data_IF_901086268903
#
_entry.id   IF_901086268903
#
_cell.length_a   1.000
_cell.length_b   1.000
_cell.length_c   1.000
_cell.angle_alpha   90.00
_cell.angle_beta   90.00
_cell.angle_gamma   90.00
#
_symmetry.space_group_name_H-M   'P 1'
#
loop_
_entity.id
_entity.type
_entity.pdbx_description
1 polymer ?
#
# COMPACT_ATOMS: atom_id res chain seq x y z
N UNK A 1 -24.02 -13.62 -0.74
CA UNK A 1 -24.76 -13.80 0.46
C UNK A 1 -23.73 -12.55 1.70
N UNK A 2 -22.97 -12.63 1.93
CA UNK A 2 -22.08 -11.50 2.51
C UNK A 2 -22.80 -10.28 2.40
N UNK A 3 -22.62 -9.92 1.44
CA UNK A 3 -23.66 -8.10 1.07
C UNK A 3 -25.04 -8.56 1.41
N UNK A 4 -25.83 -9.19 0.26
CA UNK A 4 -27.18 -9.65 0.76
C UNK A 4 -27.63 -9.56 2.06
N UNK A 5 -26.71 -9.94 3.27
CA UNK A 5 -27.06 -10.01 4.25
C UNK A 5 -26.70 -8.84 5.12
N UNK A 6 -26.07 -7.61 4.58
CA UNK A 6 -25.44 -6.88 4.99
C UNK A 6 -26.96 -5.46 4.51
N UNK A 7 -27.26 -5.57 3.23
CA UNK A 7 -28.31 -4.84 2.27
C UNK A 7 -29.20 -5.19 3.60
N UNK A 8 -29.93 -6.81 3.98
CA UNK A 8 -31.27 -6.87 4.41
C UNK A 8 -30.86 -6.04 6.15
N UNK A 9 -29.78 -5.94 6.68
CA UNK A 9 -29.81 -5.65 8.16
C UNK A 9 -29.77 -4.12 8.10
N UNK A 10 -29.34 -3.49 7.25
CA UNK A 10 -29.70 -2.00 7.08
C UNK A 10 -31.18 -1.89 6.80
N UNK A 11 -31.79 -2.80 5.62
CA UNK A 11 -33.33 -2.85 5.95
C UNK A 11 -34.16 -2.86 7.17
N UNK A 12 -33.79 -3.66 7.79
CA UNK A 12 -34.54 -4.04 9.20
C UNK A 12 -34.57 -2.74 10.09
N UNK A 13 -33.21 -2.05 9.76
CA UNK A 13 -32.49 -1.05 10.99
C UNK A 13 -33.85 0.53 10.26
N UNK A 14 -33.76 0.68 9.07
CA UNK A 14 -34.33 1.87 8.55
C UNK A 14 -36.05 1.03 8.81
N UNK A 15 -36.59 0.24 8.59
CA UNK A 15 -37.84 -0.06 8.73
C UNK A 15 -38.44 -0.19 10.43
N UNK A 16 -37.12 -0.03 11.21
CA UNK A 16 -37.62 -0.14 12.73
C UNK A 16 -37.99 -1.82 13.24
N UNK A 17 -38.38 -2.46 11.76
CA UNK A 17 -38.27 -3.61 12.44
C UNK A 17 -36.96 -4.65 13.11
N UNK A 18 -37.75 -5.28 14.18
CA UNK A 18 -36.61 -6.12 15.41
C UNK A 18 -35.86 -7.10 13.93
N UNK A 19 -34.84 -6.84 13.91
CA UNK A 19 -33.45 -8.07 12.93
C UNK A 19 -33.77 -9.47 13.58
N UNK A 20 -34.78 -9.51 12.54
CA UNK A 20 -35.26 -10.68 12.52
C UNK A 20 -34.58 -11.77 11.20
N UNK A 21 -33.34 -11.92 11.29
CA UNK A 21 -33.02 -12.71 10.51
C UNK A 21 -33.74 -14.41 10.88
N UNK A 22 -33.31 -15.22 9.29
CA UNK A 22 -34.07 -16.24 9.57
C UNK A 22 -32.15 -17.11 11.14
N UNK A 23 -33.11 -17.91 12.04
CA UNK A 23 -32.38 -18.26 13.20
C UNK A 23 -30.86 -18.67 12.79
N UNK A 24 -29.77 -18.94 13.49
CA UNK A 24 -28.52 -19.04 12.87
C UNK A 24 -28.82 -20.64 13.00
N UNK A 25 -30.06 -20.80 13.50
CA UNK A 25 -30.27 -22.69 12.67
C UNK A 25 -30.31 -22.90 11.50
N UNK A 26 -30.71 -21.86 10.29
CA UNK A 26 -30.70 -22.21 9.09
C UNK A 26 -29.71 -21.83 8.27
N UNK A 27 -28.23 -21.52 9.13
CA UNK A 27 -27.05 -21.53 8.23
C UNK A 27 -26.58 -22.03 9.29
N UNK A 28 -26.74 -23.44 10.19
CA UNK A 28 -25.65 -24.12 11.21
C UNK A 28 -24.32 -24.35 10.37
N UNK A 29 -24.23 -24.97 8.97
CA UNK A 29 -23.05 -25.46 8.48
C UNK A 29 -22.54 -23.78 7.49
N UNK A 30 -22.84 -22.97 7.73
CA UNK A 30 -21.72 -21.89 7.57
C UNK A 30 -21.50 -20.87 8.20
N UNK A 31 -20.21 -21.32 9.00
CA UNK A 31 -19.61 -20.72 9.99
C UNK A 31 -18.72 -19.49 9.70
N UNK A 32 -18.23 -19.08 8.15
CA UNK A 32 -17.82 -17.81 8.07
C UNK A 32 -18.84 -16.87 7.50
N UNK A 33 -20.08 -17.15 6.99
CA UNK A 33 -21.20 -16.60 7.27
C UNK A 33 -21.40 -15.60 8.68
N UNK A 34 -21.38 -16.72 9.69
CA UNK A 34 -22.16 -16.60 11.53
C UNK A 34 -21.17 -15.79 11.70
N UNK A 35 -19.93 -15.62 11.45
CA UNK A 35 -18.98 -15.10 11.70
C UNK A 35 -18.86 -13.51 11.44
N UNK A 36 -19.28 -13.54 9.92
CA UNK A 36 -19.58 -12.33 9.54
C UNK A 36 -20.57 -11.40 9.87
N UNK A 37 -22.01 -12.27 10.66
CA UNK A 37 -23.09 -11.90 10.85
C UNK A 37 -22.62 -11.11 12.08
N UNK A 38 -22.25 -11.95 12.95
CA UNK A 38 -21.87 -11.48 14.88
C UNK A 38 -20.76 -10.01 14.67
N UNK A 39 -20.00 -9.98 13.51
CA UNK A 39 -19.12 -8.78 13.45
C UNK A 39 -19.75 -7.86 12.85
N UNK A 40 -20.88 -8.37 12.01
CA UNK A 40 -21.51 -7.15 11.58
C UNK A 40 -22.21 -6.30 13.02
N UNK A 41 -23.18 -7.35 14.13
CA UNK A 41 -23.88 -6.50 14.72
C UNK A 41 -23.15 -6.25 15.80
N UNK A 42 -21.78 -6.07 16.32
CA UNK A 42 -20.90 -5.90 16.99
C UNK A 42 -20.52 -4.79 16.15
N UNK A 43 -19.86 -4.29 15.17
CA UNK A 43 -19.88 -3.13 14.23
C UNK A 43 -20.92 -1.91 14.55
N UNK A 44 -22.09 -2.66 14.47
CA UNK A 44 -23.66 -1.81 14.46
C UNK A 44 -23.84 -1.15 16.22
N UNK A 45 -23.06 -1.65 17.05
CA UNK A 45 -23.16 -1.62 18.08
C UNK A 45 -22.44 -0.25 18.69
N UNK A 46 -21.31 -0.43 17.82
CA UNK A 46 -20.56 0.82 18.16
C UNK A 46 -20.76 1.90 17.66
N UNK A 47 -21.38 1.32 16.25
CA UNK A 47 -22.01 2.38 15.54
C UNK A 47 -22.65 3.59 15.93
N UNK A 48 -24.10 2.71 16.51
CA UNK A 48 -24.87 3.48 17.10
C UNK A 48 -24.42 4.71 18.33
N UNK A 49 -23.62 3.71 19.24
CA UNK A 49 -23.26 4.50 19.99
C UNK A 49 -22.60 5.58 20.26
N UNK A 50 -21.43 5.59 18.68
CA UNK A 50 -21.13 6.84 18.41
C UNK A 50 -21.95 8.27 17.78
N UNK A 51 -23.05 6.78 17.05
CA UNK A 51 -24.09 8.26 16.17
C UNK A 51 -24.75 8.84 17.85
N UNK A 52 -25.03 8.28 18.76
CA UNK A 52 -25.45 8.66 19.97
C UNK A 52 -24.36 10.44 20.53
N UNK A 53 -23.53 9.99 20.85
CA UNK A 53 -22.22 10.74 21.18
C UNK A 53 -22.28 12.77 20.16
N UNK A 54 -22.67 11.97 18.87
CA UNK A 54 -22.80 13.71 18.27
C UNK A 54 -23.99 13.74 17.26
N UNK A 55 -25.12 13.32 18.19
CA UNK A 55 -26.43 13.78 17.68
C UNK A 55 -27.14 14.77 16.70
N UNK A 56 -26.12 16.32 17.21
CA UNK A 56 -26.35 17.13 17.62
C UNK A 56 -25.09 17.69 16.89
N UNK A 57 -24.20 17.00 16.31
CA UNK A 57 -22.62 17.51 15.74
C UNK A 57 -22.47 16.39 14.57
N UNK A 58 -22.93 17.38 13.38
CA UNK A 58 -22.89 16.03 12.61
C UNK A 58 -21.61 16.19 11.41
N UNK A 59 -20.44 17.40 12.11
CA UNK A 59 -19.20 17.36 11.54
C UNK A 59 -18.39 16.56 12.27
N UNK A 60 -18.98 16.75 13.45
CA UNK A 60 -18.22 15.94 14.67
C UNK A 60 -18.37 14.06 14.27
N UNK A 61 -19.41 14.07 13.70
CA UNK A 61 -19.97 12.44 13.42
C UNK A 61 -19.03 12.18 12.14
N UNK A 62 -19.36 12.86 11.19
CA UNK A 62 -18.40 12.78 9.92
C UNK A 62 -16.76 12.45 10.14
N UNK A 63 -16.02 13.43 11.04
CA UNK A 63 -14.61 13.24 11.21
C UNK A 63 -14.36 12.25 12.83
N UNK A 64 -15.20 11.88 12.77
CA UNK A 64 -15.41 10.43 13.89
C UNK A 64 -15.25 9.24 13.07
N UNK A 65 -16.22 8.99 12.25
CA UNK A 65 -16.29 8.36 11.08
C UNK A 65 -15.39 7.77 10.27
N UNK A 66 -14.60 8.96 9.68
CA UNK A 66 -13.31 9.11 9.10
C UNK A 66 -12.27 8.54 9.71
N UNK A 67 -12.33 8.94 10.87
CA UNK A 67 -10.80 8.23 11.80
C UNK A 67 -10.96 6.83 12.01
N UNK A 68 -12.48 6.68 12.27
CA UNK A 68 -12.70 5.12 12.85
C UNK A 68 -12.20 4.32 11.50
N UNK A 69 -12.77 4.66 10.31
CA UNK A 69 -12.68 3.88 8.98
C UNK A 69 -10.62 4.02 8.72
N UNK A 70 -9.98 5.18 8.61
CA UNK A 70 -8.78 5.36 8.83
C UNK A 70 -8.35 4.40 9.55
N UNK A 71 -8.68 3.87 11.08
CA UNK A 71 -7.87 2.94 12.18
C UNK A 71 -8.20 1.55 11.39
N UNK A 72 -9.49 1.04 11.08
CA UNK A 72 -9.75 -0.35 9.94
C UNK A 72 -8.53 -0.83 8.93
N UNK A 73 -8.26 0.67 8.03
CA UNK A 73 -7.76 0.66 6.77
C UNK A 73 -6.10 0.44 7.23
N UNK A 74 -5.53 1.16 8.36
CA UNK A 74 -4.12 0.98 9.14
C UNK A 74 -4.41 -0.36 9.73
N UNK A 75 -5.13 -1.05 10.05
CA UNK A 75 -4.98 -2.26 10.94
C UNK A 75 -5.66 -3.25 10.15
N UNK A 76 -5.65 -3.33 8.71
CA UNK A 76 -6.07 -4.32 7.62
C UNK A 76 -8.04 -5.00 8.06
N UNK A 77 -8.34 -4.59 8.60
CA UNK A 77 -9.93 -5.02 8.74
C UNK A 77 -10.76 -3.91 7.45
N UNK A 78 -10.57 -4.68 6.44
CA UNK A 78 -10.96 -4.53 5.33
C UNK A 78 -12.72 -4.53 5.42
N UNK A 79 -13.09 -5.97 5.88
CA UNK A 79 -14.45 -6.10 6.04
C UNK A 79 -15.03 -5.26 7.21
N UNK A 80 -14.29 -5.26 8.35
CA UNK A 80 -14.94 -3.83 8.82
C UNK A 80 -15.05 -2.17 8.38
N UNK A 81 -13.86 -1.99 7.48
CA UNK A 81 -14.08 -0.69 6.79
C UNK A 81 -14.99 -0.77 6.07
N UNK A 82 -15.89 -1.88 5.59
CA UNK A 82 -16.68 -1.73 4.46
C UNK A 82 -17.85 -1.54 4.77
N UNK A 83 -18.05 -2.28 5.93
CA UNK A 83 -19.35 -2.75 6.74
C UNK A 83 -19.84 -1.13 7.26
N UNK A 84 -18.62 -0.41 8.07
CA UNK A 84 -18.74 0.81 8.61
C UNK A 84 -19.55 1.83 7.69
N UNK A 85 -18.23 2.11 6.31
CA UNK A 85 -18.58 2.65 5.44
C UNK A 85 -19.93 2.66 4.86
N UNK A 86 -20.40 1.48 4.28
CA UNK A 86 -21.68 0.78 4.14
C UNK A 86 -23.08 1.37 5.31
N UNK A 87 -22.92 1.28 6.51
CA UNK A 87 -23.50 1.65 7.67
C UNK A 87 -23.68 3.53 7.43
N UNK A 88 -22.83 3.95 7.18
CA UNK A 88 -22.55 5.55 7.28
C UNK A 88 -23.31 6.20 6.07
N UNK A 89 -22.96 5.42 4.71
CA UNK A 89 -23.46 5.83 3.36
C UNK A 89 -25.19 5.49 3.40
N UNK A 90 -25.49 4.55 4.28
CA UNK A 90 -27.22 4.01 4.19
C UNK A 90 -28.00 4.85 5.04
N UNK A 91 -27.21 4.68 5.62
CA UNK A 91 -28.14 5.33 7.22
C UNK A 91 -28.27 6.57 7.53
N UNK A 92 -26.98 7.74 7.82
CA UNK A 92 -26.58 8.71 7.73
C UNK A 92 -26.31 9.82 6.36
N UNK A 93 -25.64 9.24 5.70
CA UNK A 93 -24.68 10.46 4.25
C UNK A 93 -25.94 11.30 3.76
N UNK A 94 -27.58 10.52 3.68
CA UNK A 94 -28.21 11.66 2.70
C UNK A 94 -28.76 12.58 3.70
N UNK A 95 -28.73 12.67 4.97
CA UNK A 95 -28.79 13.69 5.93
C UNK A 95 -27.57 14.79 6.10
N UNK A 96 -26.66 14.42 5.42
CA UNK A 96 -25.87 15.32 5.59
C UNK A 96 -25.91 16.74 4.46
N UNK A 97 -25.37 17.96 4.89
CA UNK A 97 -25.05 19.07 3.77
C UNK A 97 -24.03 18.13 2.82
N UNK A 98 -24.27 19.35 1.61
CA UNK A 98 -23.04 18.95 0.34
C UNK A 98 -22.11 19.20 0.56
N UNK A 99 -21.39 20.19 1.82
CA UNK A 99 -20.32 20.51 1.92
C UNK A 99 -20.00 19.13 2.97
N UNK A 100 -20.70 18.43 3.85
CA UNK A 100 -20.38 17.51 4.46
C UNK A 100 -19.73 16.36 3.80
N UNK A 101 -20.78 16.12 3.16
CA UNK A 101 -21.01 14.86 1.72
C UNK A 101 -19.50 14.98 0.72
N UNK A 102 -19.13 15.65 0.57
CA UNK A 102 -17.64 16.16 0.08
C UNK A 102 -16.27 16.51 0.54
N UNK A 103 -16.61 16.65 2.14
CA UNK A 103 -15.64 16.30 2.94
C UNK A 103 -16.13 14.80 3.30
N UNK A 104 -16.84 13.73 3.50
CA UNK A 104 -16.45 12.74 3.42
C UNK A 104 -16.00 11.65 2.30
N UNK A 105 -16.66 11.87 1.19
CA UNK A 105 -16.03 11.54 -0.01
C UNK A 105 -14.64 11.46 -0.14
N UNK A 106 -14.10 12.71 0.01
CA UNK A 106 -12.74 13.21 -0.35
C UNK A 106 -11.64 12.45 0.65
N UNK A 107 -12.38 12.37 1.60
CA UNK A 107 -11.61 11.32 2.91
C UNK A 107 -11.73 9.38 3.06
N UNK A 108 -12.24 9.34 2.41
CA UNK A 108 -12.50 8.10 1.88
C UNK A 108 -12.14 7.49 0.37
N UNK A 109 -11.97 8.83 -0.77
CA UNK A 109 -11.44 8.43 -1.62
C UNK A 109 -9.87 7.97 -1.02
N UNK A 110 -9.35 9.60 -0.65
CA UNK A 110 -7.99 9.23 0.06
C UNK A 110 -7.70 7.82 0.64
N UNK A 111 -8.53 7.44 1.70
CA UNK A 111 -8.57 5.95 2.12
C UNK A 111 -8.46 4.35 0.90
N UNK A 112 -9.08 4.81 -0.07
CA UNK A 112 -9.39 3.48 -0.78
C UNK A 112 -7.96 4.18 -2.14
N UNK A 113 -7.75 5.66 -2.33
CA UNK A 113 -6.84 5.31 -3.36
C UNK A 113 -5.38 5.56 -3.01
N UNK A 114 -4.89 6.00 -1.93
CA UNK A 114 -3.43 6.41 -1.20
C UNK A 114 -3.62 4.51 -1.27
N UNK A 115 -1.63 4.25 -1.51
CA UNK A 115 -0.84 3.37 -1.52
C UNK A 115 0.12 4.00 -0.07
N UNK A 116 0.58 3.27 0.36
CA UNK A 116 1.55 3.83 1.55
C UNK A 116 3.17 3.63 0.72
N UNK A 117 3.23 2.93 -0.20
CA UNK A 117 4.51 2.63 -1.04
C UNK A 117 4.26 1.66 -2.43
N UNK A 118 5.50 2.59 -3.29
CA UNK A 118 5.55 1.46 -4.67
C UNK A 118 6.94 0.91 -4.58
N UNK A 119 7.10 -0.18 -4.67
CA UNK A 119 8.42 -0.78 -4.89
C UNK A 119 8.81 -1.07 -6.46
N UNK A 120 9.90 -0.72 -6.85
CA UNK A 120 10.29 -0.73 -8.47
C UNK A 120 11.37 -1.38 -8.54
N UNK A 121 11.21 -2.35 -8.89
CA UNK A 121 12.73 -2.73 -9.33
C UNK A 121 12.58 -3.84 -10.79
N UNK A 122 13.86 -3.80 -10.83
CA UNK A 122 14.20 -5.16 -12.29
C UNK A 122 14.50 -6.54 -11.73
N UNK A 123 14.42 -7.69 -12.39
CA UNK A 123 14.44 -8.76 -12.48
C UNK A 123 15.69 -9.36 -13.93
N UNK A 124 15.92 -7.83 -14.59
CA UNK A 124 17.53 -8.03 -15.85
C UNK A 124 18.46 -8.03 -14.50
N UNK A 125 19.48 -8.99 -14.77
CA UNK A 125 20.67 -8.84 -14.05
C UNK A 125 20.39 -10.36 -12.72
N UNK A 126 19.44 -10.80 -12.29
CA UNK A 126 19.31 -12.55 -11.99
C UNK A 126 19.62 -13.71 -12.49
N UNK A 127 20.64 -14.55 -12.08
CA UNK A 127 20.29 -14.75 -10.31
C UNK A 127 21.67 -13.90 -9.90
N UNK A 128 22.49 -13.14 -10.91
CA UNK A 128 23.66 -12.89 -10.25
C UNK A 128 23.86 -11.44 -8.98
N UNK A 129 22.63 -11.00 -8.98
CA UNK A 129 22.66 -10.41 -8.25
C UNK A 129 21.92 -10.96 -6.72
N UNK A 130 21.49 -12.08 -6.82
CA UNK A 130 21.19 -12.86 -5.61
C UNK A 130 22.04 -13.70 -5.20
N UNK A 131 23.53 -13.94 -6.48
CA UNK A 131 24.20 -14.61 -5.72
C UNK A 131 25.30 -13.84 -4.59
N UNK A 132 25.51 -12.08 -5.11
CA UNK A 132 26.22 -11.50 -4.35
C UNK A 132 25.66 -11.46 -3.17
N UNK A 133 24.71 -11.49 -2.64
CA UNK A 133 23.59 -11.10 -1.74
C UNK A 133 23.37 -12.90 -0.63
N UNK A 134 24.22 -13.84 -1.31
CA UNK A 134 23.69 -14.76 -0.61
C UNK A 134 23.96 -15.15 0.79
N UNK A 135 24.88 -14.73 1.66
CA UNK A 135 24.82 -14.74 3.03
C UNK A 135 23.85 -13.77 3.67
N UNK A 136 23.35 -12.71 3.14
CA UNK A 136 22.26 -12.35 3.83
C UNK A 136 20.96 -13.10 3.47
N UNK A 137 20.67 -13.33 2.29
CA UNK A 137 19.46 -14.10 1.88
C UNK A 137 19.40 -15.49 2.42
N UNK A 138 20.35 -16.24 2.90
CA UNK A 138 20.32 -17.53 3.57
C UNK A 138 20.03 -17.08 4.98
N UNK A 139 20.36 -16.26 5.77
CA UNK A 139 20.16 -15.76 6.89
C UNK A 139 18.68 -15.47 7.19
N UNK A 140 18.01 -14.61 6.26
CA UNK A 140 16.78 -14.09 6.50
C UNK A 140 15.81 -15.05 5.37
N UNK A 141 16.14 -16.08 4.64
CA UNK A 141 15.01 -16.48 3.80
C UNK A 141 15.78 -18.41 3.76
N UNK A 142 16.51 -18.76 4.16
CA UNK A 142 17.01 -20.13 4.07
C UNK A 142 17.47 -20.45 2.89
N UNK A 143 18.21 -19.65 2.07
CA UNK A 143 18.28 -19.80 0.05
C UNK A 143 19.95 -19.93 0.14
N UNK A 144 20.03 -21.05 -0.22
CA UNK A 144 21.03 -21.08 -1.27
C UNK A 144 21.27 -21.22 -2.49
N UNK A 145 22.16 -20.79 -3.10
CA UNK A 145 22.47 -20.51 -4.26
C UNK A 145 22.94 -21.91 -5.36
N UNK A 146 23.11 -23.49 -4.82
CA UNK A 146 23.20 -24.59 -5.60
C UNK A 146 21.68 -25.09 -5.35
N UNK A 147 20.73 -25.03 -4.53
CA UNK A 147 19.77 -25.56 -4.01
C UNK A 147 18.52 -25.04 -4.86
N UNK A 148 18.69 -23.44 -4.92
CA UNK A 148 17.38 -22.57 -5.05
C UNK A 148 17.80 -21.43 -6.55
N UNK A 149 18.76 -22.37 -7.03
CA UNK A 149 19.07 -21.36 -8.16
C UNK A 149 18.18 -20.99 -9.22
N UNK A 150 16.81 -22.13 -9.13
CA UNK A 150 15.42 -21.40 -10.12
C UNK A 150 14.84 -20.39 -9.52
N UNK A 151 14.86 -20.62 -8.59
CA UNK A 151 14.35 -19.08 -7.27
C UNK A 151 14.90 -18.02 -7.63
N UNK A 152 16.50 -18.01 -7.69
CA UNK A 152 17.08 -16.97 -7.77
C UNK A 152 17.29 -16.26 -9.35
N UNK A 153 16.53 -17.27 -10.26
CA UNK A 153 16.84 -16.82 -11.59
C UNK A 153 15.16 -15.79 -11.46
N UNK A 154 14.08 -16.19 -10.76
CA UNK A 154 12.76 -15.24 -11.42
C UNK A 154 12.57 -14.25 -9.84
N UNK A 155 13.11 -14.43 -9.13
CA UNK A 155 12.85 -13.52 -8.00
C UNK A 155 14.05 -12.57 -7.66
N UNK A 156 13.31 -11.42 -7.71
CA UNK A 156 14.31 -10.48 -7.25
C UNK A 156 14.44 -10.40 -5.47
N UNK A 157 15.46 -10.89 -4.33
CA UNK A 157 15.69 -11.27 -3.11
C UNK A 157 15.68 -10.23 -1.94
N UNK A 158 16.22 -8.97 -3.12
CA UNK A 158 16.64 -7.93 -2.03
C UNK A 158 14.99 -7.15 -2.19
N UNK A 159 14.71 -7.21 -3.41
CA UNK A 159 13.03 -5.95 -3.34
C UNK A 159 12.23 -7.00 -2.30
N UNK A 160 12.18 -8.55 -2.67
CA UNK A 160 11.10 -8.95 -1.40
C UNK A 160 11.67 -9.08 -0.01
N UNK A 161 13.27 -9.06 0.52
CA UNK A 161 13.49 -8.65 1.63
C UNK A 161 13.25 -7.30 1.82
N UNK A 162 13.14 -6.28 1.46
CA UNK A 162 12.41 -4.46 1.21
C UNK A 162 11.47 -4.65 1.92
N UNK A 163 10.73 -5.62 1.08
CA UNK A 163 9.17 -5.33 1.42
C UNK A 163 8.80 -5.98 2.49
N UNK A 164 9.35 -7.16 2.85
CA UNK A 164 9.46 -7.81 4.30
C UNK A 164 9.28 -6.76 5.18
N UNK A 165 10.44 -6.10 5.29
CA UNK A 165 10.95 -5.33 6.60
C UNK A 165 9.65 -4.00 7.00
N UNK A 166 9.44 -3.58 5.72
CA UNK A 166 8.45 -2.62 5.53
C UNK A 166 7.13 -3.07 6.12
N UNK A 167 7.03 -4.32 5.40
CA UNK A 167 5.98 -4.85 6.20
C UNK A 167 5.79 -5.12 7.81
N UNK A 168 6.60 -5.43 8.15
CA UNK A 168 6.99 -5.75 9.85
C UNK A 168 6.49 -4.36 10.35
N UNK A 169 6.99 -2.97 9.63
CA UNK A 169 6.66 -1.81 9.87
C UNK A 169 4.82 -1.41 10.07
N UNK A 170 4.14 -2.08 9.33
CA UNK A 170 2.86 -2.06 9.33
C UNK A 170 2.37 -1.22 7.96
N UNK A 171 3.58 -1.19 6.73
CA UNK A 171 3.27 -0.49 5.57
C UNK A 171 2.99 -2.00 4.92
N UNK A 172 1.58 -2.15 4.72
CA UNK A 172 0.65 -3.37 4.18
C UNK A 172 -0.39 -2.84 2.90
N UNK A 173 -0.18 -1.65 2.58
CA UNK A 173 -1.01 -1.40 1.82
C UNK A 173 0.07 -0.99 0.78
N UNK A 174 0.58 -1.94 0.33
CA UNK A 174 1.98 -1.42 -0.95
C UNK A 174 1.50 -2.19 -2.64
N UNK A 175 2.14 -1.48 -3.18
CA UNK A 175 2.14 -2.28 -4.63
C UNK A 175 3.88 -3.13 -5.17
N UNK A 176 3.69 -4.20 -4.73
CA UNK A 176 5.01 -5.45 -5.33
C UNK A 176 4.14 -6.00 -6.14
N UNK A 177 4.92 -6.20 -7.66
CA UNK A 177 4.65 -7.06 -8.69
C UNK A 177 4.11 -8.56 -8.13
N UNK A 178 5.09 -9.36 -7.70
CA UNK A 178 4.87 -10.29 -7.43
C UNK A 178 3.85 -10.89 -6.86
N UNK A 179 3.29 -9.96 -6.00
CA UNK A 179 1.82 -10.06 -4.82
C UNK A 179 1.01 -9.86 -5.23
N UNK A 180 1.02 -8.78 -6.59
CA UNK A 180 -0.09 -7.92 -7.23
C UNK A 180 -0.36 -8.68 -8.44
N UNK A 181 0.12 -8.72 -9.45
CA UNK A 181 0.25 -9.09 -10.93
C UNK A 181 -0.39 -10.63 -11.01
N UNK A 182 -1.52 -10.88 -11.45
CA UNK A 182 -2.22 -11.92 -12.15
C UNK A 182 -2.02 -12.03 -13.35
N UNK A 183 -1.34 -13.25 -14.08
CA UNK A 183 -1.23 -13.50 -15.50
C UNK A 183 -2.20 -13.38 -16.45
N UNK A 184 -2.53 -12.46 -17.05
CA UNK A 184 -3.64 -12.38 -17.81
C UNK A 184 -4.18 -10.60 -18.99
N UNK A 185 -4.23 -10.20 -18.39
CA UNK A 185 -4.69 -8.59 -18.69
C UNK A 185 -4.08 -7.63 -18.11
N UNK A 186 -3.71 -6.39 -18.96
CA UNK A 186 -3.75 -5.40 -19.09
C UNK A 186 -2.57 -4.66 -17.81
N UNK A 187 -1.62 -5.30 -17.55
CA UNK A 187 -1.00 -5.36 -16.57
C UNK A 187 0.49 -3.58 -16.39
N UNK A 188 0.06 -3.10 -17.38
CA UNK A 188 0.95 -1.56 -17.63
C UNK A 188 0.21 -0.50 -17.20
N UNK A 189 -1.60 -0.66 -17.47
CA UNK A 189 -2.15 0.46 -16.80
C UNK A 189 -2.25 0.37 -15.37
N UNK A 190 -2.51 -0.96 -14.66
CA UNK A 190 -2.83 -1.19 -13.63
C UNK A 190 -1.21 -1.00 -12.45
N UNK A 191 -0.08 -0.70 -13.67
CA UNK A 191 0.97 -0.69 -13.21
C UNK A 191 1.22 0.38 -12.79
N UNK A 192 0.89 1.11 -13.43
CA UNK A 192 1.43 2.94 -13.49
C UNK A 192 0.69 3.69 -12.38
N UNK A 193 -1.21 3.25 -12.49
CA UNK A 193 -2.52 3.64 -11.33
C UNK A 193 -1.47 3.07 -10.19
N UNK A 194 -1.47 1.78 -9.89
CA UNK A 194 -0.72 1.86 -8.57
C UNK A 194 0.51 3.03 -7.94
N UNK A 195 1.11 3.07 -9.21
CA UNK A 195 2.31 3.95 -9.27
C UNK A 195 1.80 5.52 -8.57
N UNK A 196 0.94 5.81 -9.65
CA UNK A 196 0.84 7.32 -9.84
C UNK A 196 -0.32 7.53 -7.86
N UNK A 197 -0.52 6.68 -7.68
CA UNK A 197 -1.16 6.30 -6.61
C UNK A 197 -0.21 6.68 -5.29
N UNK A 198 0.95 6.23 -5.19
CA UNK A 198 1.63 5.94 -4.18
C UNK A 198 2.16 6.84 -3.17
N UNK A 199 2.51 6.86 -1.90
CA UNK A 199 2.47 8.15 -1.02
C UNK A 199 4.24 8.29 -1.28
N UNK A 200 5.02 6.76 -1.78
CA UNK A 200 6.07 6.95 -1.68
C UNK A 200 6.82 6.25 -2.55
N UNK A 201 7.61 6.48 -3.18
CA UNK A 201 8.61 5.15 -4.50
C UNK A 201 9.67 4.89 -4.08
N UNK A 202 9.66 3.60 -3.69
CA UNK A 202 10.72 3.33 -3.34
C UNK A 202 11.36 2.29 -4.37
N UNK A 203 12.85 2.68 -5.11
CA UNK A 203 13.32 2.19 -6.29
C UNK A 203 14.69 1.90 -5.86
N UNK A 204 14.71 0.32 -6.12
CA UNK A 204 15.88 -0.63 -6.38
C UNK A 204 16.88 -0.26 -7.65
N UNK A 205 17.56 0.49 -7.39
CA UNK A 205 18.51 1.11 -8.49
C UNK A 205 19.79 0.20 -8.80
N UNK A 206 19.75 -0.87 -10.21
CA UNK A 206 20.64 -1.35 -10.46
C UNK A 206 21.11 -0.44 -12.01
N UNK A 207 22.03 -1.04 -12.23
CA UNK A 207 22.16 -0.78 -13.52
C UNK A 207 21.39 -0.68 -15.07
N UNK A 208 20.84 -2.17 -14.76
CA UNK A 208 20.06 -3.31 -16.18
C UNK A 208 18.72 -1.98 -15.53
N UNK A 209 18.00 -1.60 -14.42
CA UNK A 209 17.08 -0.38 -14.12
C UNK A 209 17.38 0.83 -15.04
N UNK A 210 18.80 1.35 -15.97
CA UNK A 210 19.08 2.59 -16.36
C UNK A 210 19.78 1.88 -17.95
N UNK A 211 20.08 1.27 -18.51
CA UNK A 211 20.31 1.00 -19.54
C UNK A 211 19.39 1.28 -21.01
N UNK A 212 18.24 0.96 -20.55
CA UNK A 212 17.54 0.97 -22.14
C UNK A 212 16.37 2.55 -21.94
N UNK A 213 16.98 3.73 -21.61
CA UNK A 213 16.22 5.07 -21.47
C UNK A 213 14.85 4.62 -23.00
N UNK A 214 15.56 4.81 -24.13
CA UNK A 214 15.06 5.03 -25.53
C UNK A 214 14.19 3.41 -25.62
N UNK A 215 14.07 2.44 -24.55
CA UNK A 215 13.02 1.69 -25.25
C UNK A 215 11.59 1.88 -23.98
N UNK A 216 10.70 1.20 -24.76
CA UNK A 216 8.88 1.46 -23.76
C UNK A 216 8.75 0.23 -23.12
N UNK A 217 10.27 -0.59 -23.22
CA UNK A 217 9.98 -1.82 -21.67
C UNK A 217 10.80 -1.35 -20.97
N UNK A 218 11.59 -0.33 -20.47
CA UNK A 218 11.86 0.23 -19.30
C UNK A 218 11.14 0.45 -17.95
N UNK A 219 10.70 -0.74 -17.71
CA UNK A 219 9.36 -0.33 -16.20
C UNK A 219 9.46 0.88 -15.38
N UNK A 220 10.83 0.62 -14.72
CA UNK A 220 11.31 1.24 -14.03
C UNK A 220 11.84 2.86 -14.04
N UNK A 221 12.09 3.34 -15.51
CA UNK A 221 11.73 4.80 -15.66
C UNK A 221 10.37 5.41 -16.06
N UNK A 222 9.41 4.48 -16.31
CA UNK A 222 7.85 4.92 -16.87
C UNK A 222 7.37 4.88 -15.33
N UNK A 223 7.49 4.02 -14.65
CA UNK A 223 7.39 4.32 -13.05
C UNK A 223 7.25 5.56 -12.43
N UNK A 224 8.94 5.71 -12.39
CA UNK A 224 9.87 7.33 -11.54
C UNK A 224 8.54 8.48 -12.81
N UNK A 225 8.90 8.31 -14.06
CA UNK A 225 8.50 9.42 -14.81
C UNK A 225 7.22 9.44 -14.52
N UNK A 226 5.92 7.99 -14.06
CA UNK A 226 4.54 8.23 -13.59
C UNK A 226 4.07 9.31 -12.67
N UNK A 227 5.71 8.30 -11.40
CA UNK A 227 5.42 9.37 -9.76
C UNK A 227 5.97 10.63 -10.18
N UNK A 228 6.26 11.13 -10.64
CA UNK A 228 6.77 12.39 -10.67
C UNK A 228 6.16 13.75 -11.49
N UNK A 229 5.17 12.73 -12.23
CA UNK A 229 4.27 13.07 -12.97
C UNK A 229 2.55 13.79 -12.21
N UNK A 230 2.53 12.95 -10.90
CA UNK A 230 1.72 12.75 -10.15
C UNK A 230 2.05 13.77 -9.12
N UNK A 231 3.23 13.42 -8.88
CA UNK A 231 3.68 13.79 -7.70
C UNK A 231 4.11 15.52 -7.93
N UNK A 232 3.99 16.09 -8.49
CA UNK A 232 4.96 17.34 -9.21
C UNK A 232 4.90 18.43 -7.55
N UNK A 233 6.20 18.36 -7.84
CA UNK A 233 6.99 19.65 -6.49
C UNK A 233 6.92 18.65 -5.17
N UNK A 234 6.74 17.64 -4.91
CA UNK A 234 6.69 16.74 -3.46
C UNK A 234 7.66 15.23 -3.98
N UNK A 235 9.07 15.73 -3.60
CA UNK A 235 9.74 14.51 -3.96
C UNK A 235 9.94 13.88 -2.64
N UNK A 236 9.09 12.18 -3.26
CA UNK A 236 8.88 11.63 -1.73
C UNK A 236 9.44 10.02 -2.30
N UNK A 237 10.84 9.85 -2.85
CA UNK A 237 11.46 8.91 -3.10
C UNK A 237 12.68 8.33 -2.71
N UNK A 238 12.72 7.40 -2.20
CA UNK A 238 13.79 6.65 -1.45
C UNK A 238 14.44 5.88 -2.82
N UNK A 239 15.85 5.41 -2.53
CA UNK A 239 16.99 4.94 -3.57
C UNK A 239 17.63 4.14 -2.79
N UNK A 240 17.48 2.64 -2.91
CA UNK A 240 18.32 2.02 -2.64
C UNK A 240 19.24 1.20 -3.70
N UNK A 241 20.38 1.88 -3.93
CA UNK A 241 21.77 1.58 -5.07
C UNK A 241 21.94 0.21 -4.71
N UNK A 242 22.45 -0.90 -5.67
CA UNK A 242 23.00 -2.17 -5.66
C UNK A 242 24.31 -1.81 -5.94
N UNK A 243 25.54 -1.61 -5.44
CA UNK A 243 26.84 -1.53 -5.46
C UNK A 243 27.24 -2.31 -6.68
N UNK A 244 28.16 -2.29 -8.02
CA UNK A 244 29.06 -3.31 -8.56
C UNK A 244 28.64 -4.57 -9.12
N UNK A 245 27.23 -4.06 -10.18
CA UNK A 245 27.95 -4.62 -11.47
C UNK A 245 27.81 -3.67 -12.48
N UNK A 246 27.99 -2.21 -11.81
CA UNK A 246 27.92 -1.10 -12.75
C UNK A 246 28.96 0.02 -11.71
N UNK A 247 30.02 -0.77 -12.18
CA UNK A 247 30.82 0.92 -12.71
C UNK A 247 30.94 0.76 -14.25
N UNK A 248 30.37 2.31 -14.98
CA UNK A 248 30.04 2.27 -16.14
C UNK A 248 31.24 2.57 -17.02
N UNK A 249 31.98 1.10 -16.98
CA UNK A 249 33.23 0.81 -17.82
C UNK A 249 32.82 0.87 -18.94
N UNK A 250 31.89 1.72 -19.95
CA UNK A 250 31.16 2.14 -21.15
C UNK A 250 30.36 2.17 -21.25
N UNK A 251 29.16 2.44 -19.84
CA UNK A 251 27.48 2.76 -20.24
C UNK A 251 27.87 4.19 -20.68
N UNK A 252 26.63 4.50 -21.73
CA UNK A 252 26.42 5.74 -22.23
C UNK A 252 25.92 6.48 -21.23
N UNK A 253 26.90 7.58 -21.46
CA UNK A 253 26.65 9.04 -20.56
C UNK A 253 25.31 9.31 -20.11
N UNK A 254 24.17 8.95 -21.09
CA UNK A 254 22.74 9.20 -20.95
C UNK A 254 22.28 8.57 -19.88
N UNK A 255 22.78 6.79 -19.40
CA UNK A 255 22.78 6.30 -18.64
C UNK A 255 23.35 6.68 -17.10
N UNK A 256 24.67 7.34 -17.25
CA UNK A 256 25.14 7.77 -15.73
C UNK A 256 24.87 9.21 -15.50
N UNK A 257 24.17 9.47 -16.43
CA UNK A 257 23.12 11.05 -16.31
C UNK A 257 21.96 10.97 -15.28
N UNK A 258 20.94 9.72 -15.54
CA UNK A 258 19.82 9.23 -15.57
C UNK A 258 20.14 8.99 -14.38
N UNK A 259 21.15 7.40 -13.57
CA UNK A 259 21.29 7.15 -12.27
C UNK A 259 22.19 8.71 -11.32
N UNK A 260 23.01 9.39 -11.72
CA UNK A 260 23.06 10.05 -11.10
C UNK A 260 22.42 10.68 -10.86
N UNK A 261 20.99 11.68 -11.51
CA UNK A 261 20.16 12.26 -11.39
C UNK A 261 18.96 11.47 -10.59
N UNK A 262 18.81 10.42 -10.63
CA UNK A 262 18.00 9.95 -9.47
C UNK A 262 18.62 9.55 -8.02
N UNK A 263 20.06 9.67 -8.02
CA UNK A 263 20.96 9.43 -6.92
C UNK A 263 21.53 10.57 -6.45
N UNK A 264 21.54 11.43 -6.95
CA UNK A 264 22.52 12.60 -6.36
C UNK A 264 21.54 14.00 -6.26
N UNK A 265 20.72 13.86 -6.57
CA UNK A 265 20.14 15.25 -6.41
C UNK A 265 18.73 15.15 -5.86
N UNK A 266 17.90 14.65 -6.03
CA UNK A 266 16.47 14.43 -5.88
C UNK A 266 15.56 13.27 -4.69
N UNK A 267 16.42 12.50 -4.70
CA UNK A 267 15.57 11.50 -3.86
C UNK A 267 15.96 12.00 -2.02
N UNK A 268 14.97 11.38 -1.15
CA UNK A 268 14.87 12.03 -0.09
C UNK A 268 15.86 11.05 0.79
N UNK A 269 15.99 9.70 0.30
CA UNK A 269 16.72 8.99 0.99
C UNK A 269 17.94 7.93 -0.08
N UNK A 270 19.15 8.20 -0.01
CA UNK A 270 20.11 7.49 -1.10
C UNK A 270 20.87 6.23 -0.16
N UNK A 271 20.76 5.30 -0.17
CA UNK A 271 21.77 4.52 0.71
C UNK A 271 22.02 3.48 -0.62
N UNK A 272 23.72 2.55 -0.15
CA UNK A 272 23.96 1.66 -1.12
C UNK A 272 23.92 0.51 -0.28
N UNK A 273 23.47 -0.44 -1.14
CA UNK A 273 23.04 -1.47 -0.16
C UNK A 273 24.93 -2.60 -0.82
N UNK A 274 25.79 -2.28 -0.14
CA UNK A 274 27.26 -3.02 0.00
C UNK A 274 26.70 -4.11 0.42
N UNK A 275 27.66 -5.21 -0.22
CA UNK A 275 27.73 -6.38 -0.47
C UNK A 275 28.34 -7.06 0.73
N UNK A 276 28.67 -6.33 1.72
CA UNK A 276 29.15 -6.86 3.51
C UNK A 276 28.20 -6.40 4.39
N UNK A 277 26.68 -5.75 3.98
CA UNK A 277 25.51 -5.58 4.77
C UNK A 277 25.35 -6.83 4.85
N UNK A 278 25.38 -7.08 6.53
CA UNK A 278 24.55 -7.76 7.31
C UNK A 278 22.61 -8.15 7.24
N UNK A 279 21.82 -8.70 7.38
CA UNK A 279 20.41 -8.25 7.86
C UNK A 279 19.77 -7.24 8.64
N UNK A 280 21.28 -6.64 9.67
CA UNK A 280 20.50 -5.96 10.72
C UNK A 280 21.23 -4.76 9.93
N UNK A 281 22.14 -4.53 9.49
CA UNK A 281 22.20 -3.39 8.73
C UNK A 281 21.34 -2.63 7.84
N UNK A 282 20.82 -3.70 6.82
CA UNK A 282 19.61 -4.15 5.78
C UNK A 282 18.97 -3.63 6.57
N UNK A 283 18.05 -4.51 7.76
CA UNK A 283 16.54 -4.26 8.86
C UNK A 283 17.01 -2.47 9.31
N UNK A 284 18.23 -1.76 9.93
CA UNK A 284 18.33 -0.51 10.12
C UNK A 284 17.72 0.16 9.07
N UNK A 285 18.55 0.67 7.67
CA UNK A 285 18.16 0.91 6.74
C UNK A 285 16.78 1.10 6.01
N UNK A 286 16.34 0.01 6.10
CA UNK A 286 14.77 0.04 5.62
C UNK A 286 13.84 0.62 6.89
N UNK A 287 14.40 0.70 7.96
CA UNK A 287 13.58 0.96 9.47
C UNK A 287 13.71 2.77 8.87
N UNK A 288 14.92 3.12 8.66
CA UNK A 288 14.80 4.62 7.94
C UNK A 288 13.99 5.18 7.09
N UNK A 289 14.00 4.15 6.30
CA UNK A 289 12.79 4.16 5.04
C UNK A 289 11.26 4.58 5.73
N UNK A 290 11.32 3.63 6.54
CA UNK A 290 9.48 3.06 7.21
C UNK A 290 9.03 4.59 8.44
N UNK A 291 10.29 4.93 8.80
CA UNK A 291 10.30 6.47 9.57
C UNK A 291 9.74 7.57 8.29
N UNK A 292 9.98 7.38 7.32
CA UNK A 292 10.43 7.89 5.76
C UNK A 292 8.68 8.46 5.08
N UNK A 293 8.07 7.44 5.34
CA UNK A 293 7.19 6.96 4.57
C UNK A 293 5.85 6.77 5.60
N UNK A 294 6.05 6.90 7.01
CA UNK A 294 5.96 7.24 8.21
C UNK A 294 5.27 8.84 7.90
N UNK A 295 6.14 9.50 7.85
CA UNK A 295 6.15 11.17 8.41
C UNK A 295 4.79 11.04 7.07
N UNK A 296 4.86 10.72 5.70
CA UNK A 296 4.61 11.37 4.35
C UNK A 296 3.38 10.63 4.46
N UNK A 297 3.14 9.65 5.15
CA UNK A 297 1.51 9.10 5.56
C UNK A 297 0.81 10.52 6.63
N UNK A 298 1.07 10.70 7.67
CA UNK A 298 0.66 11.46 8.53
C UNK A 298 0.71 12.94 7.86
N UNK A 299 1.27 13.16 7.13
CA UNK A 299 1.49 14.67 6.38
C UNK A 299 0.39 14.63 5.32
N UNK A 300 0.28 13.60 4.63
CA UNK A 300 -0.70 13.14 3.71
C UNK A 300 -2.29 13.15 4.25
N UNK A 301 -2.30 12.52 5.50
CA UNK A 301 -3.83 12.35 6.21
C UNK A 301 -4.14 13.49 6.88
N UNK A 302 -3.22 14.36 7.48
CA UNK A 302 -3.10 15.70 8.54
C UNK A 302 -3.23 16.87 7.51
N UNK A 303 -3.49 17.22 6.01
CA UNK A 303 -4.00 17.78 5.19
C UNK A 303 -5.23 17.86 4.99
N UNK A 304 -5.56 16.69 5.79
CA UNK A 304 -7.20 16.27 5.59
C UNK A 304 -8.00 17.15 6.71
N UNK A 305 -7.66 16.16 7.77
CA UNK A 305 -7.81 16.58 9.19
C UNK A 305 -7.88 17.90 9.21
N UNK A 306 -7.53 18.96 8.82
CA UNK A 306 -7.66 20.99 8.96
C UNK A 306 -8.68 21.16 8.19
N UNK A 307 -8.99 20.80 7.20
CA UNK A 307 -10.56 20.63 6.30
C UNK A 307 -11.83 20.46 6.80
N UNK A 308 -11.42 19.49 8.05
CA UNK A 308 -13.30 19.06 8.49
C UNK A 308 -13.40 20.14 9.88
N UNK A 309 -12.74 20.65 10.05
CA UNK A 309 -13.06 21.64 11.46
C UNK A 309 -14.17 22.84 10.80
#
# INVERSE_FOLDING_TARGET
MKELYLQRFIEAIKSGQPINFPAFDTYQNDRPLQEFMAKVQELYIEYEGILKLFASDKAGEVKFVLDTLKKFKENRRKDAYDIVKTFFLELEYSNLSETLKGKFNEGTDIFENSIDYFCSYTTKGLPEINFSYENLLSVVFGLNKQTDFLEFKKTNYIAKLIVRYLNEHGFNNYFFDQDKIVNGDEIKDKVLDYCGRALVLVILAQQETFRDKNEETNWCLREYEQYNATHKGLRKYIVYRIPNLVEPVGARDSIVEWFRYISTEHGIANDTIEFTWTHHKMREKVNDAAKIIGNFKEDYYSTFKTNIA
#
